data_IF_353373315879
#
_entry.id   IF_353373315879
#
_cell.length_a   1.000
_cell.length_b   1.000
_cell.length_c   1.000
_cell.angle_alpha   90.00
_cell.angle_beta   90.00
_cell.angle_gamma   90.00
#
_symmetry.space_group_name_H-M   'P 1'
#
loop_
_entity.id
_entity.type
_entity.pdbx_description
1 polymer ?
#
# COMPACT_ATOMS: atom_id res chain seq x y z
N UNK A 1 23.17 -24.10 -32.15
CA UNK A 1 23.42 -23.71 -30.99
C UNK A 1 23.89 -24.75 -29.93
N UNK A 2 24.56 -24.91 -28.98
CA UNK A 2 25.26 -25.87 -28.34
C UNK A 2 23.90 -25.69 -27.24
N UNK A 3 23.62 -26.74 -27.05
CA UNK A 3 22.32 -27.15 -25.66
C UNK A 3 22.61 -26.27 -24.66
N UNK A 4 24.11 -26.51 -24.40
CA UNK A 4 24.12 -25.07 -22.87
C UNK A 4 24.58 -23.95 -23.04
N UNK A 5 24.35 -23.71 -24.57
CA UNK A 5 24.69 -21.85 -24.93
C UNK A 5 22.93 -21.25 -24.56
N UNK A 6 22.15 -22.42 -25.15
CA UNK A 6 20.68 -22.45 -24.81
C UNK A 6 20.27 -21.99 -23.52
N UNK A 7 20.84 -23.17 -23.06
CA UNK A 7 20.44 -23.31 -21.62
C UNK A 7 20.68 -22.00 -20.46
N UNK A 8 22.41 -21.64 -20.67
CA UNK A 8 22.46 -20.22 -19.90
C UNK A 8 21.47 -18.97 -20.83
N UNK A 9 21.83 -19.08 -22.00
CA UNK A 9 20.59 -17.56 -22.39
C UNK A 9 19.07 -17.89 -21.70
N UNK A 10 18.41 -19.30 -21.67
CA UNK A 10 16.98 -18.71 -21.44
C UNK A 10 17.22 -18.80 -19.79
N UNK A 11 18.45 -19.48 -18.90
CA UNK A 11 18.10 -19.13 -17.83
C UNK A 11 18.52 -17.37 -17.69
N UNK A 12 19.50 -16.64 -18.28
CA UNK A 12 19.53 -14.97 -18.37
C UNK A 12 18.31 -14.83 -18.60
N UNK A 13 17.17 -15.33 -20.10
CA UNK A 13 16.47 -14.35 -20.27
C UNK A 13 15.06 -14.47 -19.17
N UNK A 14 15.21 -16.01 -18.17
CA UNK A 14 14.29 -16.10 -17.32
C UNK A 14 14.58 -15.27 -15.85
N UNK A 15 15.83 -14.88 -15.37
CA UNK A 15 16.33 -14.85 -14.27
C UNK A 15 16.16 -13.17 -14.49
N UNK A 16 16.53 -12.77 -15.69
CA UNK A 16 16.86 -10.86 -15.79
C UNK A 16 18.06 -11.30 -15.37
N UNK A 17 18.73 -12.14 -15.38
CA UNK A 17 20.42 -11.53 -15.34
C UNK A 17 20.79 -10.05 -15.67
N UNK A 18 21.53 -9.05 -15.50
CA UNK A 18 21.97 -8.23 -16.10
C UNK A 18 23.21 -8.46 -16.80
N UNK A 19 22.52 -7.67 -17.86
CA UNK A 19 24.05 -7.75 -19.13
C UNK A 19 24.90 -6.32 -19.31
N UNK A 20 24.19 -5.36 -18.94
CA UNK A 20 25.06 -3.55 -18.55
C UNK A 20 25.92 -3.73 -17.57
N UNK A 21 27.05 -3.78 -18.09
CA UNK A 21 28.24 -2.81 -17.41
C UNK A 21 28.56 -1.81 -17.02
N UNK A 22 27.87 -0.79 -17.58
CA UNK A 22 27.69 0.48 -17.31
C UNK A 22 26.53 1.05 -16.43
N UNK A 23 26.36 0.15 -15.09
CA UNK A 23 25.47 0.76 -14.47
C UNK A 23 25.80 1.56 -13.11
N UNK A 24 25.62 2.95 -13.11
CA UNK A 24 26.07 3.55 -12.32
C UNK A 24 25.65 3.01 -10.58
N UNK A 25 26.24 3.11 -9.69
CA UNK A 25 26.17 2.70 -8.26
C UNK A 25 25.71 3.78 -7.71
N UNK A 26 24.91 3.26 -6.54
CA UNK A 26 24.84 4.69 -5.20
C UNK A 26 26.19 5.28 -4.77
N UNK A 27 27.25 4.51 -4.78
CA UNK A 27 28.55 5.17 -4.55
C UNK A 27 29.03 6.25 -5.56
N UNK A 28 29.01 5.60 -6.95
CA UNK A 28 29.31 6.47 -8.56
C UNK A 28 28.51 7.82 -8.40
N UNK A 29 27.23 7.67 -7.43
CA UNK A 29 26.27 8.34 -8.28
C UNK A 29 26.28 9.39 -6.47
N UNK A 30 26.76 9.14 -6.19
CA UNK A 30 26.88 9.80 -4.60
C UNK A 30 28.48 10.60 -3.99
N UNK A 31 29.35 10.23 -4.96
CA UNK A 31 30.41 10.44 -4.56
C UNK A 31 30.97 9.57 -3.21
N UNK A 32 30.10 8.42 -3.23
CA UNK A 32 31.06 7.51 -1.80
C UNK A 32 29.71 8.05 -0.91
N UNK A 33 29.27 9.10 -0.55
CA UNK A 33 28.02 9.48 0.53
C UNK A 33 27.80 8.11 0.79
N UNK A 34 26.93 7.34 -0.08
CA UNK A 34 26.47 5.92 -0.31
C UNK A 34 26.89 5.18 -0.57
N UNK A 35 27.05 3.79 0.13
CA UNK A 35 27.86 2.52 0.49
C UNK A 35 27.27 1.80 -0.70
N UNK A 36 28.38 1.13 -1.45
CA UNK A 36 28.18 -0.33 -2.56
C UNK A 36 27.82 -1.37 -1.53
N UNK A 37 26.55 -1.13 -1.32
CA UNK A 37 26.10 -2.71 -1.37
C UNK A 37 25.88 -3.45 -2.24
N UNK A 38 26.16 -4.90 -1.85
CA UNK A 38 25.82 -5.75 -2.76
C UNK A 38 24.37 -5.76 -2.93
N UNK A 39 23.45 -6.79 -2.73
CA UNK A 39 21.97 -6.40 -2.47
C UNK A 39 21.54 -5.59 -3.12
N UNK A 40 21.85 -4.26 -2.94
CA UNK A 40 20.89 -2.81 -3.51
C UNK A 40 21.49 -2.66 -4.60
N UNK A 41 22.58 -2.82 -5.09
CA UNK A 41 23.36 -2.91 -6.36
C UNK A 41 22.65 -3.56 -7.39
N UNK A 42 22.44 -5.24 -6.85
CA UNK A 42 21.60 -6.03 -8.05
C UNK A 42 20.31 -5.94 -7.70
N UNK A 43 19.58 -5.37 -6.94
CA UNK A 43 18.53 -4.90 -6.82
C UNK A 43 18.04 -3.58 -8.04
N UNK A 44 19.12 -2.59 -7.99
CA UNK A 44 19.44 -1.87 -9.56
C UNK A 44 19.00 -2.44 -10.45
N UNK A 45 20.36 -3.00 -10.54
CA UNK A 45 20.07 -3.77 -12.08
C UNK A 45 18.76 -5.08 -12.70
N UNK A 46 17.79 -5.41 -11.35
CA UNK A 46 17.23 -6.40 -11.65
C UNK A 46 15.82 -5.61 -11.86
N UNK A 47 15.87 -3.90 -11.08
CA UNK A 47 14.83 -2.93 -11.52
C UNK A 47 15.00 -2.44 -12.83
N UNK A 48 16.08 -2.29 -13.05
CA UNK A 48 16.24 -1.24 -14.45
C UNK A 48 15.96 -2.82 -15.32
N UNK A 49 16.50 -4.33 -15.22
CA UNK A 49 16.18 -4.87 -16.55
C UNK A 49 14.31 -5.16 -16.30
N UNK A 50 13.80 -5.28 -15.46
CA UNK A 50 12.60 -5.37 -15.11
C UNK A 50 11.78 -4.07 -16.07
N UNK A 51 11.77 -3.13 -15.69
CA UNK A 51 11.45 -1.33 -16.31
C UNK A 51 11.51 -1.67 -17.72
N UNK A 52 13.16 -2.20 -18.21
CA UNK A 52 13.30 -2.25 -19.91
C UNK A 52 12.17 -2.80 -20.25
N UNK A 53 11.96 -3.95 -19.99
CA UNK A 53 11.77 -5.18 -20.26
C UNK A 53 10.06 -5.48 -20.43
N UNK A 54 9.83 -4.69 -19.17
CA UNK A 54 8.14 -5.25 -18.80
C UNK A 54 7.55 -3.81 -18.15
N UNK A 55 8.19 -3.01 -18.94
CA UNK A 55 7.65 -1.10 -18.27
C UNK A 55 7.34 -0.76 -17.23
N UNK A 56 7.38 -1.65 -16.08
CA UNK A 56 7.76 -1.50 -14.85
C UNK A 56 8.23 -2.51 -13.76
N UNK A 57 8.44 -2.39 -12.71
CA UNK A 57 8.42 -3.15 -11.02
C UNK A 57 8.06 -2.32 -9.88
N UNK A 58 8.02 -3.95 -9.46
CA UNK A 58 7.66 -3.27 -7.83
C UNK A 58 9.25 -4.16 -7.15
N UNK A 59 9.67 -3.22 -6.42
CA UNK A 59 10.71 -3.09 -5.35
C UNK A 59 9.73 -3.18 -3.97
N UNK A 60 9.61 -4.71 -3.57
CA UNK A 60 9.14 -4.99 -2.22
C UNK A 60 10.01 -5.64 -1.15
N UNK A 61 11.85 -5.17 -1.08
CA UNK A 61 12.16 -5.21 0.17
C UNK A 61 11.63 -5.12 1.45
N UNK A 62 11.93 -5.56 2.21
CA UNK A 62 11.74 -4.99 3.84
C UNK A 62 12.12 -4.02 4.31
N UNK A 63 11.60 -3.49 5.07
CA UNK A 63 11.37 -2.47 5.69
C UNK A 63 12.99 -1.97 6.10
N UNK A 64 13.82 -0.46 5.91
CA UNK A 64 15.17 -0.56 6.17
C UNK A 64 16.11 -0.76 5.22
N UNK A 65 15.66 -1.57 4.14
CA UNK A 65 16.47 -2.45 3.22
C UNK A 65 17.12 -1.16 2.04
N UNK A 66 16.71 0.19 2.35
CA UNK A 66 17.17 1.21 1.65
C UNK A 66 16.30 1.09 0.37
N UNK A 67 15.16 0.64 0.03
CA UNK A 67 13.91 0.91 -1.50
C UNK A 67 14.09 2.46 -1.67
N UNK A 68 14.40 3.46 -1.01
CA UNK A 68 14.33 4.63 -1.85
C UNK A 68 16.11 4.85 -2.49
N UNK A 69 16.96 4.58 -2.06
CA UNK A 69 17.91 4.54 -2.37
C UNK A 69 18.21 4.04 -3.69
N UNK A 70 17.78 2.56 -3.74
CA UNK A 70 17.71 1.84 -4.87
C UNK A 70 16.57 2.45 -5.66
N UNK A 71 15.30 3.05 -5.52
CA UNK A 71 14.46 3.94 -6.48
C UNK A 71 15.45 4.89 -7.18
N UNK A 72 15.85 5.67 -6.07
CA UNK A 72 16.59 7.30 -6.21
C UNK A 72 18.03 6.82 -7.63
N UNK A 73 18.74 5.81 -7.08
CA UNK A 73 19.56 5.17 -8.13
C UNK A 73 19.31 4.89 -9.35
N UNK A 74 18.20 3.92 -9.28
CA UNK A 74 17.53 3.33 -10.90
C UNK A 74 16.94 5.00 -11.71
N UNK A 75 16.39 5.65 -11.06
CA UNK A 75 15.89 6.70 -11.46
C UNK A 75 17.45 8.03 -12.09
N UNK A 76 18.23 7.43 -11.69
CA UNK A 76 19.04 8.34 -12.27
C UNK A 76 20.15 7.47 -13.44
N UNK A 77 19.85 6.19 -13.33
CA UNK A 77 20.24 5.63 -14.62
C UNK A 77 19.48 5.41 -15.34
N UNK A 78 18.11 5.72 -15.16
CA UNK A 78 17.04 5.85 -16.51
C UNK A 78 17.34 6.90 -17.18
N UNK A 79 17.71 8.30 -16.53
CA UNK A 79 17.66 9.72 -16.88
C UNK A 79 16.34 10.19 -17.35
N UNK A 80 15.30 9.69 -16.74
CA UNK A 80 14.31 9.66 -17.53
C UNK A 80 13.52 11.19 -16.15
N UNK A 81 12.40 12.08 -17.15
CA UNK A 81 11.92 12.74 -15.96
C UNK A 81 11.25 12.23 -15.24
N UNK A 82 10.84 12.68 -13.45
CA UNK A 82 10.11 11.70 -12.97
C UNK A 82 9.17 12.51 -12.38
N UNK A 83 7.79 11.80 -11.90
CA UNK A 83 7.02 12.17 -10.80
C UNK A 83 7.01 10.83 -10.05
N UNK A 84 6.97 11.53 -8.43
CA UNK A 84 7.02 10.65 -7.57
C UNK A 84 5.50 11.29 -6.74
N UNK A 85 5.24 10.41 -6.39
CA UNK A 85 4.04 9.98 -5.42
C UNK A 85 4.08 9.29 -4.57
N UNK A 86 3.90 10.11 -2.84
CA UNK A 86 4.63 9.93 -1.87
C UNK A 86 3.68 9.91 -0.63
N UNK A 87 3.90 9.30 0.55
CA UNK A 87 3.20 10.03 2.00
C UNK A 87 3.40 11.50 2.20
N UNK A 88 2.43 12.34 2.78
CA UNK A 88 2.92 13.91 2.66
C UNK A 88 3.96 14.02 3.35
N UNK A 89 4.40 12.89 4.46
CA UNK A 89 5.53 12.90 5.55
C UNK A 89 6.94 12.51 5.06
N UNK A 90 6.53 11.96 3.83
CA UNK A 90 8.41 11.29 2.99
C UNK A 90 8.71 12.39 1.37
N UNK A 91 7.89 13.44 1.81
CA UNK A 91 8.05 14.00 0.82
C UNK A 91 9.13 15.22 0.86
N UNK A 92 9.74 15.54 1.69
CA UNK A 92 10.77 16.12 2.03
C UNK A 92 11.67 15.37 1.94
N UNK A 93 11.62 14.50 2.53
CA UNK A 93 13.01 13.19 2.25
C UNK A 93 13.08 13.01 0.79
N UNK A 94 12.22 12.70 0.18
CA UNK A 94 12.44 12.80 -1.63
C UNK A 94 12.62 13.62 -2.85
N UNK A 95 12.83 15.34 -2.14
CA UNK A 95 13.36 16.39 -2.25
C UNK A 95 15.06 15.99 -1.77
N UNK A 96 15.31 15.97 -0.93
CA UNK A 96 16.60 15.71 -0.48
C UNK A 96 17.24 14.59 -1.57
N UNK A 97 16.32 13.47 -1.62
CA UNK A 97 17.08 12.24 -2.47
C UNK A 97 16.74 12.54 -4.01
N UNK A 98 16.28 13.52 -4.35
CA UNK A 98 16.38 14.04 -5.98
C UNK A 98 17.92 14.39 -5.88
N UNK A 99 17.93 15.54 -5.06
CA UNK A 99 19.00 16.71 -5.02
C UNK A 99 20.17 15.53 -4.85
N UNK A 100 20.45 14.77 -4.00
CA UNK A 100 21.45 13.80 -3.48
C UNK A 100 21.96 13.18 -4.68
N UNK A 101 20.85 12.26 -5.52
CA UNK A 101 21.33 11.40 -6.60
C UNK A 101 20.92 12.22 -7.77
N UNK A 102 21.01 13.45 -8.15
CA UNK A 102 21.13 14.42 -9.35
C UNK A 102 20.14 13.96 -10.38
N UNK A 103 18.95 13.82 -9.80
CA UNK A 103 17.55 13.62 -11.16
C UNK A 103 16.75 14.59 -11.35
N UNK A 104 15.92 14.52 -12.47
CA UNK A 104 14.81 15.33 -12.19
C UNK A 104 13.55 14.64 -11.66
N UNK A 105 13.09 15.26 -11.12
CA UNK A 105 12.05 14.47 -10.32
C UNK A 105 10.90 16.12 -10.10
N UNK A 106 9.41 15.47 -10.11
CA UNK A 106 8.52 16.16 -9.07
C UNK A 106 7.70 15.55 -8.48
N UNK A 107 7.81 16.09 -7.30
CA UNK A 107 7.56 15.43 -5.70
C UNK A 107 5.89 15.65 -5.48
N UNK A 108 5.18 15.08 -5.31
CA UNK A 108 3.65 14.91 -5.14
C UNK A 108 3.54 13.89 -4.05
N UNK A 109 2.71 14.33 -2.95
CA UNK A 109 1.53 14.11 -1.59
C UNK A 109 0.90 12.96 -2.38
N UNK A 110 0.17 11.74 -1.65
CA UNK A 110 -0.16 11.04 -1.87
C UNK A 110 -1.94 11.33 -2.13
N UNK A 111 -2.42 12.33 -1.74
CA UNK A 111 -3.32 12.88 -1.36
C UNK A 111 -3.79 13.93 -2.68
N UNK A 112 -2.32 14.39 -3.14
CA UNK A 112 -2.52 15.32 -3.91
C UNK A 112 -2.59 14.65 -5.84
N UNK A 113 -2.97 13.55 -5.80
CA UNK A 113 -2.38 12.55 -7.27
C UNK A 113 -3.29 13.43 -8.40
N UNK A 114 -4.55 14.26 -8.46
CA UNK A 114 -4.64 14.87 -9.55
C UNK A 114 -3.97 16.08 -9.41
N UNK A 115 -3.11 16.67 -8.20
CA UNK A 115 -2.08 17.46 -8.98
C UNK A 115 -1.23 17.43 -10.56
N UNK A 116 -0.84 15.73 -9.54
CA UNK A 116 0.57 14.80 -10.55
C UNK A 116 0.32 14.70 -11.60
N UNK A 117 -1.32 14.40 -11.90
CA UNK A 117 -1.50 14.39 -12.91
C UNK A 117 -1.79 15.55 -14.29
N UNK A 118 -2.22 16.42 -13.36
CA UNK A 118 -2.37 17.67 -14.38
C UNK A 118 -1.25 18.42 -14.67
N UNK A 119 -0.01 18.29 -13.27
CA UNK A 119 1.48 18.45 -13.82
C UNK A 119 2.02 17.70 -14.87
N UNK A 120 1.96 16.68 -14.96
CA UNK A 120 2.22 15.66 -15.81
C UNK A 120 1.70 15.78 -17.66
N UNK A 121 0.77 15.96 -17.36
CA UNK A 121 -0.15 16.75 -18.58
C UNK A 121 0.12 18.21 -19.39
N UNK A 122 0.20 18.71 -18.57
CA UNK A 122 1.04 20.02 -18.83
C UNK A 122 2.65 20.08 -19.36
N UNK A 123 3.51 18.78 -18.99
CA UNK A 123 4.64 18.91 -19.09
C UNK A 123 5.28 18.24 -20.21
N UNK A 124 4.36 16.68 -20.38
CA UNK A 124 4.32 16.04 -21.29
C UNK A 124 4.50 16.65 -22.97
N UNK A 125 5.41 15.91 -23.28
CA UNK A 125 5.57 16.03 -25.03
C UNK A 125 4.89 14.63 -25.82
N UNK A 126 4.74 14.78 -26.94
CA UNK A 126 4.44 13.88 -27.51
C UNK A 126 5.31 12.77 -27.51
N UNK A 127 5.29 11.35 -27.34
CA UNK A 127 6.09 9.82 -26.86
C UNK A 127 7.51 10.28 -26.09
N UNK A 128 7.47 11.16 -25.19
CA UNK A 128 8.37 11.63 -24.11
C UNK A 128 7.54 10.31 -22.98
N UNK A 129 8.34 9.83 -22.14
CA UNK A 129 8.19 8.42 -21.56
C UNK A 129 9.08 9.03 -19.84
N UNK A 130 8.03 8.94 -18.64
CA UNK A 130 8.22 9.69 -17.62
C UNK A 130 8.60 8.21 -16.92
N UNK A 131 9.20 8.27 -15.83
CA UNK A 131 9.31 7.19 -14.49
C UNK A 131 8.89 7.91 -13.61
N UNK A 132 7.77 7.02 -13.74
CA UNK A 132 6.26 7.11 -12.17
C UNK A 132 7.10 6.40 -11.09
N UNK A 133 7.32 7.25 -10.39
CA UNK A 133 7.60 6.21 -8.80
C UNK A 133 6.35 6.48 -7.90
N UNK A 134 5.88 5.16 -7.06
CA UNK A 134 4.72 5.79 -6.47
C UNK A 134 5.00 4.74 -5.24
N UNK A 135 5.46 5.33 -3.61
CA UNK A 135 6.31 4.96 -3.06
C UNK A 135 4.49 4.58 -2.08
N UNK A 136 5.14 3.49 -0.89
CA UNK A 136 3.94 3.01 -0.28
C UNK A 136 2.54 2.54 -1.57
N UNK A 137 2.95 1.56 -2.34
CA UNK A 137 2.01 1.47 -3.26
C UNK A 137 1.06 0.37 -3.15
N UNK A 138 0.91 0.23 -1.93
CA UNK A 138 0.09 -0.83 -1.33
C UNK A 138 -1.45 0.44 -1.37
N UNK A 139 -1.51 1.54 -0.91
CA UNK A 139 -2.89 2.27 -1.02
C UNK A 139 -3.34 2.38 -2.19
N UNK A 140 -2.77 2.06 -3.12
CA UNK A 140 -3.58 2.15 -4.47
C UNK A 140 -4.19 0.82 -4.50
N UNK A 141 -4.41 -0.19 -4.05
CA UNK A 141 -4.51 -1.78 -4.07
C UNK A 141 -6.07 -2.06 -4.28
N UNK A 142 -6.66 -1.35 -4.48
CA UNK A 142 -7.99 -1.07 -4.93
C UNK A 142 -8.42 -0.42 -5.99
N UNK A 143 -8.68 -0.97 -6.97
CA UNK A 143 -9.07 -0.33 -8.56
C UNK A 143 -10.19 0.37 -8.55
N UNK A 144 -11.26 0.40 -7.11
CA UNK A 144 -12.23 0.67 -7.48
C UNK A 144 -12.78 2.12 -6.67
N UNK A 145 -11.15 2.78 -5.99
CA UNK A 145 -11.19 4.05 -5.65
C UNK A 145 -10.79 4.79 -6.52
N UNK A 146 -11.54 6.59 -6.71
CA UNK A 146 -10.93 7.36 -7.57
C UNK A 146 -9.52 7.54 -7.32
N UNK A 147 -8.44 7.50 -6.79
CA UNK A 147 -7.14 7.97 -6.84
C UNK A 147 -6.55 6.64 -7.26
N UNK A 148 -7.33 5.57 -7.35
CA UNK A 148 -6.89 4.47 -8.20
C UNK A 148 -6.80 4.65 -9.75
N UNK A 149 -7.65 5.15 -10.49
CA UNK A 149 -8.15 6.10 -11.84
C UNK A 149 -7.53 7.01 -12.22
N UNK A 150 -7.24 7.47 -10.93
CA UNK A 150 -6.27 9.04 -11.33
C UNK A 150 -4.51 8.15 -11.69
N UNK A 151 -4.18 7.51 -10.67
CA UNK A 151 -2.58 7.29 -10.69
C UNK A 151 -2.75 6.37 -12.02
N UNK A 152 -3.64 5.41 -12.58
CA UNK A 152 -3.66 4.90 -13.94
C UNK A 152 -3.47 5.74 -14.92
N UNK A 153 -3.93 6.53 -15.00
CA UNK A 153 -3.89 7.43 -16.10
C UNK A 153 -2.37 8.19 -16.47
N UNK A 154 -2.11 8.28 -14.67
CA UNK A 154 -0.72 8.70 -15.13
C UNK A 154 0.57 8.00 -15.27
N UNK A 155 -0.07 6.94 -15.04
CA UNK A 155 1.08 5.27 -14.85
C UNK A 155 0.94 5.04 -16.65
N UNK A 156 -0.21 5.47 -17.34
CA UNK A 156 0.12 4.66 -18.74
C UNK A 156 0.84 5.69 -19.84
N UNK A 157 1.48 4.27 -20.31
CA UNK A 157 2.45 4.97 -21.14
C UNK A 157 3.63 5.07 -21.21
N UNK A 158 4.07 5.04 -19.27
CA UNK A 158 4.98 5.73 -18.50
C UNK A 158 5.94 4.76 -18.06
N UNK A 159 7.19 4.75 -18.04
CA UNK A 159 7.98 3.35 -16.74
C UNK A 159 7.47 3.90 -15.41
N UNK A 160 7.57 2.50 -14.81
CA UNK A 160 6.33 2.62 -13.19
C UNK A 160 7.23 1.94 -12.73
N UNK A 161 7.96 2.27 -11.22
CA UNK A 161 8.62 1.95 -10.23
C UNK A 161 7.17 1.90 -9.14
N UNK A 162 7.07 1.12 -8.60
CA UNK A 162 6.18 1.05 -7.43
C UNK A 162 6.94 0.07 -6.12
N UNK A 163 6.91 1.00 -5.00
CA UNK A 163 8.13 0.92 -3.81
C UNK A 163 6.44 0.36 -2.66
N UNK A 164 6.98 -0.98 -2.17
CA UNK A 164 5.92 -1.30 -1.14
C UNK A 164 6.55 -2.64 -0.36
N UNK A 165 6.50 -2.45 1.66
CA UNK A 165 6.77 -3.33 2.11
C UNK A 165 6.03 -4.85 2.25
N UNK A 166 4.78 -4.48 1.60
CA UNK A 166 3.77 -5.58 1.59
C UNK A 166 3.10 -5.41 0.09
N UNK A 167 3.66 -6.23 -0.71
CA UNK A 167 3.23 -6.31 -2.08
C UNK A 167 1.86 -7.21 -1.63
N UNK A 168 2.07 -8.10 -1.03
CA UNK A 168 1.30 -9.12 -0.27
C UNK A 168 0.52 -8.88 0.87
N UNK A 169 -0.82 -8.35 0.66
CA UNK A 169 -1.31 -7.84 2.31
C UNK A 169 -2.18 -8.61 2.40
N UNK A 170 -3.11 -9.48 1.54
CA UNK A 170 -4.13 -10.56 1.82
C UNK A 170 -4.63 -10.98 1.07
N UNK A 171 -4.45 -10.55 -0.29
CA UNK A 171 -5.66 -11.13 -1.36
C UNK A 171 -4.96 -10.89 -2.73
N UNK A 172 -5.40 -11.78 -3.68
CA UNK A 172 -4.62 -11.96 -5.20
C UNK A 172 -5.19 -10.33 -6.09
N UNK A 173 -6.05 -9.78 -5.68
CA UNK A 173 -6.86 -8.94 -6.05
C UNK A 173 -5.77 -7.68 -5.55
N UNK A 174 -5.20 -8.31 -5.00
CA UNK A 174 -4.34 -6.45 -4.19
C UNK A 174 -3.44 -6.40 -5.28
N UNK A 175 -2.35 -7.54 -5.44
CA UNK A 175 -1.43 -7.66 -6.34
C UNK A 175 -1.71 -7.45 -7.71
N UNK A 176 -2.67 -7.98 -8.17
CA UNK A 176 -2.97 -7.61 -9.45
C UNK A 176 -3.26 -6.33 -10.05
N UNK A 177 -3.76 -5.39 -9.04
CA UNK A 177 -4.04 -3.82 -9.49
C UNK A 177 -3.13 -2.82 -9.05
N UNK A 178 -1.98 -3.90 -8.82
CA UNK A 178 -0.48 -3.13 -8.92
C UNK A 178 -0.01 -3.09 -10.02
N UNK A 179 -0.33 -4.47 -10.61
CA UNK A 179 0.19 -4.99 -11.84
C UNK A 179 -0.04 -4.05 -12.80
N UNK A 180 -1.13 -3.72 -12.68
CA UNK A 180 -2.46 -3.06 -13.67
C UNK A 180 -1.99 -1.80 -14.03
N UNK A 181 -1.20 -1.38 -13.26
CA UNK A 181 -0.67 0.06 -13.34
C UNK A 181 0.67 -0.08 -14.71
N UNK A 182 1.06 -1.21 -15.05
CA UNK A 182 2.28 -1.27 -15.90
C UNK A 182 2.10 -2.37 -16.62
N UNK A 183 1.19 -3.04 -16.29
CA UNK A 183 0.78 -4.40 -16.94
C UNK A 183 -0.26 -4.14 -17.63
N UNK A 184 -0.91 -4.72 -19.14
CA UNK A 184 -1.69 -4.67 -19.68
C UNK A 184 -2.23 -6.05 -20.15
N UNK A 185 -3.47 -6.50 -19.03
CA UNK A 185 -3.67 -7.85 -19.07
C UNK A 185 -3.62 -9.02 -20.05
N UNK A 186 -4.73 -8.40 -20.84
CA UNK A 186 -4.83 -9.24 -22.28
C UNK A 186 -3.39 -9.09 -23.51
N UNK A 187 -2.41 -8.12 -22.82
CA UNK A 187 -1.11 -7.80 -23.67
C UNK A 187 -0.10 -7.93 -22.93
N UNK A 188 0.00 -9.12 -21.67
CA UNK A 188 1.15 -8.69 -20.71
C UNK A 188 3.16 -9.03 -21.66
N UNK A 189 3.79 -8.14 -21.04
CA UNK A 189 5.03 -8.53 -21.23
C UNK A 189 5.76 -10.11 -20.67
N UNK A 190 5.07 -10.37 -19.79
CA UNK A 190 5.38 -11.63 -19.79
C UNK A 190 4.73 -12.59 -19.80
N UNK A 191 5.95 -13.69 -20.40
CA UNK A 191 6.53 -14.74 -21.39
C UNK A 191 5.87 -15.80 -20.07
N UNK A 192 5.67 -15.57 -19.10
CA UNK A 192 5.57 -16.66 -17.78
C UNK A 192 3.91 -17.37 -17.87
N UNK A 193 3.17 -16.35 -18.80
CA UNK A 193 1.45 -16.82 -18.94
C UNK A 193 1.17 -16.32 -20.19
N UNK A 194 0.36 -17.01 -20.62
CA UNK A 194 -0.01 -16.07 -21.99
C UNK A 194 -0.70 -15.28 -21.55
N UNK A 195 -1.95 -15.45 -20.77
CA UNK A 195 -2.83 -13.87 -20.57
C UNK A 195 -2.61 -13.64 -18.93
N UNK A 196 -2.40 -12.78 -18.44
CA UNK A 196 -2.16 -12.07 -16.99
C UNK A 196 -3.68 -12.35 -16.66
N UNK A 197 -4.35 -11.49 -17.49
CA UNK A 197 -5.74 -11.48 -16.83
C UNK A 197 -6.46 -12.97 -16.41
N UNK A 198 -6.44 -13.51 -17.28
CA UNK A 198 -6.89 -15.28 -17.10
C UNK A 198 -6.28 -16.01 -16.04
N UNK A 199 -4.98 -15.69 -15.65
CA UNK A 199 -4.18 -16.54 -14.69
C UNK A 199 -4.50 -15.84 -13.51
N UNK A 200 -4.54 -14.68 -13.03
CA UNK A 200 -5.18 -14.04 -12.08
C UNK A 200 -6.65 -14.22 -11.69
N UNK A 201 -7.73 -13.93 -12.96
CA UNK A 201 -8.73 -14.39 -12.24
C UNK A 201 -9.10 -16.10 -11.99
N UNK A 202 -8.54 -17.07 -12.53
CA UNK A 202 -8.50 -18.39 -11.58
C UNK A 202 -7.77 -18.38 -10.38
N UNK A 203 -6.90 -17.66 -10.06
CA UNK A 203 -6.33 -17.70 -8.36
C UNK A 203 -6.96 -16.91 -7.71
N UNK A 204 -7.55 -15.70 -8.14
CA UNK A 204 -8.71 -15.11 -7.26
C UNK A 204 -10.23 -16.29 -7.19
N UNK A 205 -10.30 -17.10 -7.96
CA UNK A 205 -11.82 -17.57 -7.79
C UNK A 205 -11.30 -18.72 -6.65
N UNK A 206 -10.29 -19.28 -7.00
CA UNK A 206 -9.77 -20.34 -5.51
C UNK A 206 -9.61 -19.96 -4.61
N UNK A 207 -8.94 -18.47 -4.73
CA UNK A 207 -8.71 -18.00 -3.06
C UNK A 207 -10.21 -17.57 -2.32
N UNK A 208 -10.98 -17.03 -3.19
CA UNK A 208 -12.55 -16.38 -2.61
C UNK A 208 -13.22 -18.23 -2.19
N UNK A 209 -12.91 -19.07 -2.97
CA UNK A 209 -13.36 -20.50 -2.63
C UNK A 209 -12.93 -21.11 -1.37
N UNK A 210 -11.54 -20.64 -1.27
CA UNK A 210 -10.73 -21.46 0.31
C UNK A 210 -11.40 -20.28 1.25
N UNK A 211 -11.39 -19.15 1.32
CA UNK A 211 -11.87 -18.04 2.41
C UNK A 211 -13.57 -18.53 2.40
N UNK A 212 -14.46 -19.13 1.97
CA UNK A 212 -15.40 -19.17 1.88
C UNK A 212 -15.76 -20.74 2.41
N UNK A 213 -14.78 -21.48 2.06
CA UNK A 213 -14.91 -22.48 3.09
C UNK A 213 -13.89 -22.60 4.48
N UNK A 214 -13.04 -21.73 4.69
CA UNK A 214 -12.97 -21.60 6.01
C UNK A 214 -13.80 -21.12 6.98
N UNK A 215 -15.08 -19.69 6.21
CA UNK A 215 -15.73 -19.82 6.75
C UNK A 215 -16.71 -20.38 7.79
N UNK A 216 -16.72 -21.45 6.13
CA UNK A 216 -17.85 -22.53 6.91
C UNK A 216 -17.50 -23.43 7.28
N UNK A 217 -16.02 -23.26 7.89
CA UNK A 217 -15.34 -24.85 8.68
C UNK A 217 -15.71 -26.56 7.88
N UNK A 218 -15.51 -25.93 6.13
CA UNK A 218 -15.62 -27.24 5.42
C UNK A 218 -13.87 -27.72 5.21
N UNK A 219 -13.15 -27.10 5.59
CA UNK A 219 -11.69 -27.97 5.85
C UNK A 219 -11.15 -27.92 6.74
N UNK A 220 -10.18 -28.48 7.38
CA UNK A 220 -9.00 -28.42 7.90
C UNK A 220 -7.91 -26.85 8.15
N UNK A 221 -7.37 -26.90 8.76
CA UNK A 221 -6.70 -26.02 9.24
C UNK A 221 -5.27 -25.97 8.29
N UNK A 222 -5.04 -27.19 8.24
CA UNK A 222 -3.94 -28.17 7.62
C UNK A 222 -3.98 -27.67 5.79
N UNK A 223 -4.98 -28.27 5.78
CA UNK A 223 -5.62 -27.93 4.01
C UNK A 223 -5.75 -26.65 3.83
N UNK A 224 -6.31 -25.43 4.75
CA UNK A 224 -6.43 -24.38 4.24
C UNK A 224 -4.75 -23.96 3.98
N UNK A 225 -4.06 -23.90 4.84
CA UNK A 225 -2.33 -23.30 4.98
C UNK A 225 -2.05 -24.38 3.36
N UNK A 226 -2.30 -25.61 2.98
CA UNK A 226 -1.39 -26.09 1.84
C UNK A 226 -2.10 -25.47 1.03
N UNK A 227 -3.28 -25.08 0.99
CA UNK A 227 -3.84 -24.67 -0.56
C UNK A 227 -3.74 -22.84 -0.82
N UNK A 228 -3.75 -22.41 0.49
CA UNK A 228 -3.15 -20.87 0.50
C UNK A 228 -1.70 -20.54 -0.13
N UNK A 229 -0.39 -21.73 0.19
CA UNK A 229 0.78 -21.83 -0.50
C UNK A 229 0.74 -22.12 -1.52
N UNK A 230 -0.23 -22.65 -2.01
CA UNK A 230 -0.16 -22.96 -2.70
C UNK A 230 -0.50 -22.03 -4.56
N UNK A 231 -1.76 -21.23 -4.38
CA UNK A 231 -1.90 -19.77 -4.62
C UNK A 231 -0.60 -18.90 -4.51
N UNK A 232 0.02 -18.75 -3.18
CA UNK A 232 1.39 -17.99 -2.99
C UNK A 232 1.96 -18.07 -4.12
N UNK A 233 2.68 -19.68 -4.01
CA UNK A 233 3.57 -19.92 -5.07
C UNK A 233 3.24 -20.06 -6.23
N UNK A 234 1.98 -20.22 -7.34
CA UNK A 234 1.89 -19.92 -8.41
C UNK A 234 1.22 -18.16 -8.86
N UNK A 235 1.37 -17.51 -7.75
CA UNK A 235 1.48 -16.09 -8.02
C UNK A 235 2.98 -15.48 -8.34
N UNK A 236 3.69 -15.92 -7.00
CA UNK A 236 5.44 -15.46 -6.98
C UNK A 236 6.01 -16.01 -8.50
N UNK A 237 5.60 -17.67 -8.81
CA UNK A 237 6.07 -17.72 -10.31
C UNK A 237 5.60 -16.95 -11.38
N UNK A 238 4.26 -16.60 -11.59
CA UNK A 238 3.74 -15.67 -12.35
C UNK A 238 4.89 -14.17 -12.53
N UNK A 239 4.79 -13.74 -11.61
CA UNK A 239 5.03 -12.04 -10.99
C UNK A 239 6.72 -12.15 -10.68
N UNK A 240 7.85 -13.61 -10.79
CA UNK A 240 9.28 -12.96 -9.94
C UNK A 240 9.90 -11.95 -11.48
N UNK A 241 9.60 -11.74 -12.16
CA UNK A 241 10.41 -10.40 -13.36
C UNK A 241 9.86 -9.68 -12.85
N UNK A 242 9.15 -9.43 -12.41
CA UNK A 242 8.27 -8.10 -12.47
C UNK A 242 8.57 -7.78 -10.50
N UNK A 243 9.12 -8.42 -10.06
CA UNK A 243 8.94 -8.43 -8.28
C UNK A 243 10.42 -8.32 -7.84
N UNK A 244 11.36 -7.02 -7.56
CA UNK A 244 12.48 -7.30 -6.57
C UNK A 244 11.88 -7.32 -5.20
N UNK A 245 12.10 -8.15 -4.49
CA UNK A 245 12.27 -8.69 -2.91
C UNK A 245 13.25 -9.26 -2.35
N UNK A 246 13.51 -8.95 -1.03
CA UNK A 246 14.94 -9.23 -0.44
C UNK A 246 14.11 -9.04 1.09
N UNK A 247 14.75 -9.94 1.56
CA UNK A 247 14.45 -9.93 3.13
C UNK A 247 15.89 -10.10 4.04
N UNK A 248 15.77 -9.60 5.37
CA UNK A 248 16.94 -9.79 6.30
C UNK A 248 17.36 -11.19 6.33
N UNK A 249 16.73 -12.21 5.55
CA UNK A 249 16.55 -13.79 6.00
C UNK A 249 18.06 -14.00 4.84
N UNK A 250 17.35 -13.34 3.70
CA UNK A 250 17.98 -13.33 2.34
C UNK A 250 19.81 -12.85 2.52
N UNK A 251 19.66 -11.61 3.22
CA UNK A 251 21.09 -10.70 4.05
C UNK A 251 22.24 -12.02 4.37
N UNK A 252 21.82 -12.97 5.34
CA UNK A 252 22.25 -13.41 6.20
C UNK A 252 22.78 -15.18 5.12
N UNK A 253 21.38 -15.45 4.85
CA UNK A 253 21.66 -16.72 4.01
C UNK A 253 22.31 -16.85 2.73
N UNK A 254 22.26 -15.78 2.12
CA UNK A 254 23.40 -15.40 0.34
C UNK A 254 24.56 -15.38 0.82
N UNK A 255 25.70 -15.82 0.39
CA UNK A 255 27.06 -15.70 0.69
C UNK A 255 27.36 -14.52 0.68
N UNK A 256 27.38 -14.39 -0.87
CA UNK A 256 27.98 -12.72 -1.14
C UNK A 256 27.45 -11.64 -0.63
N UNK A 257 25.97 -11.59 0.12
CA UNK A 257 25.60 -10.68 0.41
C UNK A 257 26.04 -10.47 2.11
N UNK A 258 26.27 -11.94 2.72
CA UNK A 258 26.88 -11.87 4.10
C UNK A 258 27.73 -11.39 4.18
N UNK A 259 28.91 -11.98 2.97
CA UNK A 259 30.37 -11.62 3.07
C UNK A 259 30.64 -10.00 2.48
N UNK A 260 29.92 -9.42 1.85
CA UNK A 260 29.97 -8.16 1.68
C UNK A 260 29.65 -7.37 2.82
N UNK A 261 28.53 -7.33 3.63
CA UNK A 261 27.85 -6.99 4.86
C UNK A 261 29.02 -6.50 6.21
N UNK A 262 29.72 -7.95 5.82
CA UNK A 262 30.85 -7.89 6.97
C UNK A 262 31.95 -7.33 6.70
N UNK A 263 32.25 -7.06 5.72
CA UNK A 263 33.62 -6.22 5.18
C UNK A 263 33.23 -4.56 5.22
N UNK A 264 32.10 -4.52 4.98
CA UNK A 264 31.55 -2.98 5.34
C UNK A 264 31.27 -2.84 6.97
N UNK A 265 31.46 -3.69 7.57
CA UNK A 265 31.33 -3.84 9.02
C UNK A 265 29.57 -3.60 9.71
N UNK A 266 28.79 -4.10 8.40
CA UNK A 266 27.29 -3.91 8.80
C UNK A 266 26.57 -5.15 8.94
N UNK A 267 26.06 -5.39 10.03
CA UNK A 267 25.64 -6.22 10.92
C UNK A 267 23.86 -5.87 11.21
N UNK A 268 23.24 -7.00 9.96
CA UNK A 268 21.83 -6.58 9.83
C UNK A 268 21.10 -7.66 11.64
N UNK A 269 20.62 -7.10 12.10
CA UNK A 269 19.83 -7.25 13.19
C UNK A 269 18.62 -8.49 12.63
N UNK A 270 18.55 -9.50 12.53
CA UNK A 270 17.29 -10.53 12.52
C UNK A 270 16.44 -10.37 13.75
N UNK A 271 15.73 -9.92 13.77
CA UNK A 271 14.43 -9.75 14.92
C UNK A 271 13.80 -11.19 15.19
N UNK A 272 14.35 -11.53 16.11
CA UNK A 272 13.90 -12.70 17.05
C UNK A 272 12.07 -12.77 16.99
N UNK A 273 11.01 -13.55 17.42
CA UNK A 273 10.37 -13.98 17.78
C UNK A 273 9.52 -12.64 18.49
N UNK A 274 8.55 -12.20 17.97
CA UNK A 274 7.79 -10.79 19.02
C UNK A 274 7.81 -11.04 19.86
N UNK A 275 8.22 -9.91 20.73
CA UNK A 275 8.11 -10.08 22.41
C UNK A 275 7.05 -9.59 22.86
N UNK A 276 6.14 -9.98 23.51
CA UNK A 276 4.69 -9.67 23.89
C UNK A 276 4.73 -9.24 25.03
N UNK A 277 4.43 -7.39 24.89
CA UNK A 277 4.56 -6.61 26.40
C UNK A 277 3.25 -6.64 27.12
N UNK A 278 3.15 -7.32 28.06
CA UNK A 278 1.47 -7.02 28.58
C UNK A 278 2.12 -5.53 29.48
N UNK A 279 0.84 -4.98 29.12
CA UNK A 279 0.36 -3.56 29.66
C UNK A 279 -0.55 -4.05 30.67
N UNK A 280 0.17 -3.07 31.86
CA UNK A 280 -0.26 -3.13 33.25
C UNK A 280 -1.24 -1.97 33.71
N UNK A 281 -2.21 -1.84 33.41
CA UNK A 281 -3.20 -0.84 33.35
C UNK A 281 -3.56 -0.55 35.06
N UNK A 282 -2.89 -1.09 35.90
CA UNK A 282 -3.81 -1.16 37.52
C UNK A 282 -3.95 -0.31 38.01
N UNK A 283 -2.87 1.07 37.33
CA UNK A 283 -3.43 2.71 38.38
C UNK A 283 -4.22 3.15 37.76
N UNK A 284 -4.73 3.12 36.17
CA UNK A 284 -5.45 3.52 35.38
C UNK A 284 -6.26 2.73 34.64
N UNK A 285 -6.73 1.51 35.38
CA UNK A 285 -7.35 0.54 34.40
C UNK A 285 -9.13 1.64 34.75
N UNK A 286 -9.76 1.94 35.71
CA UNK A 286 -10.79 2.70 35.66
C UNK A 286 -10.73 3.43 34.99
N UNK A 287 -10.02 4.41 34.59
CA UNK A 287 -9.89 5.71 33.62
C UNK A 287 -9.89 5.26 32.52
N UNK A 288 -9.20 4.16 32.11
CA UNK A 288 -9.03 3.74 30.55
C UNK A 288 -10.29 3.33 30.16
N UNK A 289 -10.79 2.04 31.29
CA UNK A 289 -12.46 1.82 30.81
C UNK A 289 -13.65 2.90 31.09
N UNK A 290 -13.69 3.58 31.49
CA UNK A 290 -14.48 4.71 31.82
C UNK A 290 -14.42 5.37 30.27
N UNK A 291 -12.94 5.70 29.64
CA UNK A 291 -12.89 6.74 28.65
C UNK A 291 -13.44 5.87 27.59
N UNK A 292 -13.51 4.62 27.53
CA UNK A 292 -13.77 3.66 26.24
C UNK A 292 -15.30 3.76 26.43
N UNK A 293 -16.11 3.82 27.59
CA UNK A 293 -17.37 3.90 27.71
C UNK A 293 -17.91 5.10 27.18
N UNK A 294 -17.08 6.05 27.43
CA UNK A 294 -17.60 7.65 26.94
C UNK A 294 -17.02 7.88 25.49
N UNK A 295 -16.23 7.04 24.76
CA UNK A 295 -16.26 6.66 23.64
C UNK A 295 -17.43 6.12 22.76
N UNK A 296 -17.49 4.85 23.43
CA UNK A 296 -18.36 3.67 22.45
C UNK A 296 -18.91 3.18 23.78
N UNK A 297 -20.15 3.22 24.33
CA UNK A 297 -20.66 2.73 25.64
C UNK A 297 -21.80 1.53 24.30
N UNK A 298 -21.73 0.39 25.53
CA UNK A 298 -22.54 -0.73 25.01
C UNK A 298 -24.30 0.02 25.12
N UNK A 299 -25.26 -0.52 24.14
CA UNK A 299 -26.50 -0.93 24.22
C UNK A 299 -27.27 -0.66 25.47
N UNK A 300 -26.83 -1.53 26.30
CA UNK A 300 -27.14 -1.89 27.59
C UNK A 300 -26.70 -0.59 28.40
N UNK A 301 -25.55 -0.13 28.19
CA UNK A 301 -25.52 1.24 28.97
C UNK A 301 -26.07 2.79 28.66
N UNK A 302 -25.98 2.81 27.41
CA UNK A 302 -27.45 3.88 26.42
C UNK A 302 -28.44 3.68 27.55
N UNK A 303 -29.17 2.27 27.10
CA UNK A 303 -30.73 2.39 27.64
C UNK A 303 -30.70 2.61 29.22
N UNK A 304 -29.72 1.85 29.95
CA UNK A 304 -29.54 2.27 31.34
C UNK A 304 -29.52 3.76 32.13
N UNK A 305 -28.86 4.66 30.83
CA UNK A 305 -28.97 6.21 31.08
C UNK A 305 -29.53 7.31 30.29
N UNK A 306 -30.18 6.71 29.83
CA UNK A 306 -31.08 7.39 28.69
C UNK A 306 -32.13 8.60 29.60
N UNK A 307 -32.75 8.17 30.97
CA UNK A 307 -33.10 8.93 31.90
C UNK A 307 -32.28 9.80 32.29
N UNK A 308 -30.89 9.54 32.29
CA UNK A 308 -29.70 10.43 33.03
C UNK A 308 -29.26 11.47 32.05
N UNK A 309 -29.19 12.49 32.50
CA UNK A 309 -29.21 14.06 31.94
C UNK A 309 -27.63 14.12 32.08
N UNK A 310 -27.12 13.96 33.31
CA UNK A 310 -25.46 13.50 33.24
C UNK A 310 -24.69 12.70 32.50
N UNK A 311 -25.17 11.22 32.30
CA UNK A 311 -24.47 11.02 31.14
C UNK A 311 -24.00 11.06 29.85
N UNK A 312 -23.03 11.72 29.85
CA UNK A 312 -22.91 11.80 28.70
C UNK A 312 -21.63 10.82 27.78
N UNK A 313 -21.80 10.77 26.34
CA UNK A 313 -20.81 10.09 25.58
C UNK A 313 -21.10 10.79 24.00
N UNK A 314 -20.09 10.34 23.84
CA UNK A 314 -19.54 10.56 22.51
C UNK A 314 -21.02 10.59 21.39
N UNK A 315 -21.85 11.23 21.27
CA UNK A 315 -22.98 10.77 20.22
C UNK A 315 -22.83 10.52 18.77
N UNK A 316 -21.85 11.29 18.40
CA UNK A 316 -21.45 11.57 16.99
C UNK A 316 -22.36 11.86 15.80
N UNK A 317 -23.10 13.34 16.93
CA UNK A 317 -24.25 14.02 16.04
C UNK A 317 -24.05 14.76 14.57
N UNK A 318 -23.14 14.89 14.54
CA UNK A 318 -22.55 15.75 12.91
C UNK A 318 -22.61 14.75 12.47
N UNK A 319 -22.43 13.34 12.49
CA UNK A 319 -22.09 12.12 11.69
C UNK A 319 -23.58 11.82 11.54
N UNK A 320 -24.73 12.06 12.10
CA UNK A 320 -26.02 10.91 12.37
C UNK A 320 -26.83 12.57 12.27
N UNK A 321 -26.86 13.74 11.37
CA UNK A 321 -27.88 14.40 10.98
C UNK A 321 -29.57 13.92 10.87
N UNK A 322 -29.53 13.07 10.63
CA UNK A 322 -30.82 12.55 10.25
C UNK A 322 -31.46 11.88 11.92
N UNK A 323 -30.66 11.90 12.55
CA UNK A 323 -31.29 11.46 13.42
C UNK A 323 -31.95 12.78 14.80
N UNK A 324 -31.50 13.81 14.35
CA UNK A 324 -31.48 14.97 15.11
C UNK A 324 -32.66 16.25 14.23
N UNK A 325 -33.40 15.18 13.28
CA UNK A 325 -34.68 16.34 12.67
C UNK A 325 -35.38 15.87 13.30
N UNK A 326 -36.46 17.10 13.09
CA UNK A 326 -37.78 17.33 14.42
C UNK A 326 -38.65 15.91 13.79
N UNK A 327 -39.44 15.45 14.86
CA UNK A 327 -40.34 14.29 14.77
C UNK A 327 -41.65 14.98 14.20
N UNK A 328 -41.83 15.49 13.68
CA UNK A 328 -43.20 15.90 12.61
C UNK A 328 -43.08 14.88 11.70
N UNK A 329 -44.57 14.05 11.40
CA UNK A 329 -43.86 13.30 10.52
C UNK A 329 -44.02 14.05 8.35
N UNK A 330 -45.19 14.70 8.95
CA UNK A 330 -45.40 15.61 7.62
C UNK A 330 -43.81 16.14 6.79
N UNK A 331 -43.07 16.66 7.57
CA UNK A 331 -41.98 17.27 7.31
C UNK A 331 -40.94 16.18 7.05
N UNK A 332 -41.09 14.96 7.87
CA UNK A 332 -40.04 14.06 7.30
C UNK A 332 -41.03 13.28 6.08
N UNK A 333 -41.51 13.04 5.49
CA UNK A 333 -42.03 12.71 4.01
C UNK A 333 -41.86 13.55 3.35
N UNK A 334 -42.21 15.10 3.82
CA UNK A 334 -41.52 16.04 2.55
C UNK A 334 -40.05 15.85 2.53
N UNK A 335 -39.72 15.69 3.30
CA UNK A 335 -37.81 15.88 3.30
C UNK A 335 -37.08 14.51 2.50
N UNK A 336 -38.35 13.43 2.41
CA UNK A 336 -38.06 12.01 2.55
C UNK A 336 -38.25 12.42 0.50
N UNK A 337 -39.02 12.82 0.40
CA UNK A 337 -39.83 13.23 -1.11
C UNK A 337 -38.43 14.21 -1.68
N UNK A 338 -37.91 15.09 -1.21
CA UNK A 338 -37.14 16.27 -1.88
C UNK A 338 -35.68 15.30 -1.84
N UNK A 339 -35.45 14.53 -0.83
CA UNK A 339 -34.24 14.07 -1.04
C UNK A 339 -33.98 12.44 -2.12
N UNK A 340 -34.98 12.11 -2.40
CA UNK A 340 -35.54 11.09 -3.48
C UNK A 340 -34.99 11.73 -4.89
N UNK A 341 -35.65 12.75 -4.91
CA UNK A 341 -35.44 13.83 -6.20
C UNK A 341 -34.56 13.77 -6.82
N UNK A 342 -33.70 14.69 -5.29
CA UNK A 342 -32.61 15.65 -5.62
C UNK A 342 -30.75 14.76 -5.74
N UNK A 343 -31.50 13.28 -4.98
CA UNK A 343 -30.20 12.51 -4.23
C UNK A 343 -30.42 11.02 -5.19
N UNK A 344 -31.44 10.67 -5.45
CA UNK A 344 -31.90 9.70 -6.08
C UNK A 344 -31.99 8.40 -4.62
N UNK A 345 -31.90 9.22 -3.44
CA UNK A 345 -31.17 8.46 -1.85
C UNK A 345 -32.96 8.71 -1.05
N UNK A 346 -33.75 7.63 -0.04
CA UNK A 346 -34.24 8.35 0.81
C UNK A 346 -33.89 8.58 2.24
N UNK A 347 -34.62 8.98 2.93
CA UNK A 347 -34.13 9.62 4.12
C UNK A 347 -33.67 8.04 5.72
N UNK A 348 -34.31 6.92 4.95
CA UNK A 348 -34.12 5.78 5.48
C UNK A 348 -32.53 5.24 5.23
N UNK A 349 -32.19 5.01 4.14
CA UNK A 349 -30.88 4.71 3.25
C UNK A 349 -29.87 5.76 3.75
N UNK A 350 -29.71 7.22 3.74
CA UNK A 350 -29.30 8.10 4.22
C UNK A 350 -28.74 8.02 5.86
N UNK A 351 -29.92 7.82 6.39
CA UNK A 351 -29.57 7.40 7.85
C UNK A 351 -28.58 5.81 8.35
N UNK A 352 -29.02 5.32 7.51
CA UNK A 352 -28.30 4.02 7.35
C UNK A 352 -26.51 3.87 7.29
N UNK A 353 -26.54 5.08 6.37
CA UNK A 353 -25.09 5.63 5.63
C UNK A 353 -24.34 6.15 6.63
N UNK A 354 -25.47 7.12 6.85
CA UNK A 354 -24.82 8.16 8.32
C UNK A 354 -24.39 6.96 9.65
N UNK A 355 -25.30 6.20 9.78
CA UNK A 355 -24.40 4.84 11.17
C UNK A 355 -23.48 4.48 10.85
N UNK A 356 -23.11 3.81 9.76
CA UNK A 356 -21.88 3.27 9.14
C UNK A 356 -20.79 4.09 9.48
N UNK A 357 -20.73 5.79 9.17
CA UNK A 357 -19.45 6.60 9.50
C UNK A 357 -19.52 6.93 10.95
N UNK A 358 -20.83 6.97 11.80
CA UNK A 358 -20.81 7.51 12.95
C UNK A 358 -20.08 6.45 13.83
N UNK A 359 -20.23 4.86 13.73
CA UNK A 359 -19.51 3.66 13.89
C UNK A 359 -18.25 3.59 13.62
N UNK A 360 -17.81 4.00 12.20
CA UNK A 360 -16.39 4.25 11.99
C UNK A 360 -15.56 5.18 13.08
N UNK A 361 -15.97 6.44 13.26
CA UNK A 361 -15.45 7.49 13.82
C UNK A 361 -15.29 7.28 15.16
N UNK A 362 -16.50 6.13 15.79
CA UNK A 362 -16.12 5.52 17.84
C UNK A 362 -14.59 4.99 17.10
N UNK A 363 -14.97 4.23 16.13
CA UNK A 363 -13.56 2.95 15.96
C UNK A 363 -12.47 3.49 15.80
N UNK A 364 -12.22 4.96 15.00
CA UNK A 364 -11.19 5.92 15.16
C UNK A 364 -10.77 6.53 16.08
N UNK A 365 -11.85 6.59 17.05
CA UNK A 365 -11.44 7.25 18.42
C UNK A 365 -10.60 6.23 19.44
N UNK A 366 -11.48 5.61 19.54
CA UNK A 366 -10.77 4.12 20.30
C UNK A 366 -9.55 3.90 19.77
N UNK A 367 -9.25 3.54 18.37
CA UNK A 367 -8.00 3.10 18.12
C UNK A 367 -6.77 3.92 18.48
N UNK A 368 -6.81 5.79 18.17
CA UNK A 368 -6.16 6.85 18.47
C UNK A 368 -6.03 7.14 20.38
N UNK A 369 -7.12 6.58 20.98
CA UNK A 369 -6.90 6.38 22.44
C UNK A 369 -5.88 5.10 22.97
N UNK A 370 -5.99 4.22 22.23
CA UNK A 370 -5.38 3.09 22.30
C UNK A 370 -3.72 3.31 21.57
N UNK A 371 -3.79 3.83 20.99
CA UNK A 371 -2.29 3.93 20.16
C UNK A 371 -1.64 5.00 21.26
N UNK A 372 -2.16 6.45 21.67
CA UNK A 372 -1.47 7.66 22.00
C UNK A 372 -2.54 8.25 23.08
N UNK A 373 -2.55 8.91 23.83
CA UNK A 373 -3.38 9.91 24.63
C UNK A 373 -3.06 11.23 23.38
N UNK A 374 -1.84 11.61 23.43
CA UNK A 374 -1.59 12.63 22.83
C UNK A 374 -2.35 12.53 21.16
N UNK A 375 -1.96 11.60 20.55
CA UNK A 375 -3.21 11.57 19.18
C UNK A 375 -4.21 11.62 19.56
N UNK A 376 -5.18 11.28 20.24
CA UNK A 376 -6.36 10.99 20.68
C UNK A 376 -6.93 12.65 21.48
N UNK A 377 -6.00 13.60 21.96
CA UNK A 377 -6.21 14.62 22.34
C UNK A 377 -6.04 15.60 21.27
N UNK A 378 -5.39 15.53 20.50
CA UNK A 378 -5.24 16.24 18.82
C UNK A 378 -6.62 16.25 18.25
N UNK A 379 -6.88 14.67 17.86
CA UNK A 379 -8.22 14.59 17.20
C UNK A 379 -9.51 15.17 17.78
N UNK A 380 -9.63 15.65 18.90
CA UNK A 380 -10.60 15.93 19.44
C UNK A 380 -10.67 17.11 19.70
N UNK A 381 -9.50 17.98 19.79
CA UNK A 381 -9.31 19.46 19.31
C UNK A 381 -9.59 19.44 18.12
N UNK A 382 -8.96 18.68 17.06
CA UNK A 382 -9.33 19.24 15.23
C UNK A 382 -10.49 18.89 15.23
N UNK A 383 -11.70 18.01 16.05
CA UNK A 383 -12.74 17.97 15.55
C UNK A 383 -14.12 18.96 16.68
N UNK A 384 -13.66 19.51 17.55
CA UNK A 384 -13.86 20.87 17.95
C UNK A 384 -13.77 21.81 16.87
N UNK A 385 -12.51 22.22 16.84
CA UNK A 385 -12.43 23.66 15.68
C UNK A 385 -12.93 23.36 14.98
N UNK A 386 -13.42 22.52 14.03
CA UNK A 386 -14.43 22.21 12.83
C UNK A 386 -15.69 21.99 13.06
N UNK A 387 -16.28 22.32 13.86
CA UNK A 387 -17.59 22.98 14.92
C UNK A 387 -17.69 24.03 14.42
#
# INVERSE_FOLDING_TARGET
YAPYKMFVRVLHEYFNIPTDENILTPADITEGTYSNLKYQTDAVQLALNSIKNHEGVIISDVVGLGKSVIASTVARNLRLRTIIVCPPHLKQQWEEYKDQFGFTASVFSSGKIEEALKHYQMIAKPDEKFLIIVDEAHKYKNEYILDYSILHNLCMGNKVMLLTATPFNNRPEDIYSMLKLFQIPSKSTLKTVENLGTAFKELIVRYKELSDSQRKKKLSQAEIKAEAEAIAKSIRSIISPLVVRRSRLDLEDIPEYREDLKRQHIYPTIPEAPIELGYNLNEVKDLYLRTLDLISPSEEDKEKHKADPAFRYFKASRYKPTEYIVPDEKLRKELDKELNEKMGTGLYMLAGRQGVVSDFMRRLLVRRFESSVAAFQESLKMMIESF
#
